data_IF_172631024338
#
_entry.id   IF_172631024338
#
_cell.length_a   1.000
_cell.length_b   1.000
_cell.length_c   1.000
_cell.angle_alpha   90.00
_cell.angle_beta   90.00
_cell.angle_gamma   90.00
#
_symmetry.space_group_name_H-M   'P 1'
#
loop_
_entity.id
_entity.type
_entity.pdbx_description
1 polymer ?
#
# COMPACT_ATOMS: atom_id res chain seq x y z
N UNK A 1 -1.48 14.49 20.56
CA UNK A 1 -2.27 13.77 19.39
C UNK A 1 -2.98 12.15 20.08
N UNK A 2 -4.14 12.65 19.64
CA UNK A 2 -5.33 11.38 20.26
C UNK A 2 -4.95 10.02 19.40
N UNK A 3 -4.39 8.78 19.68
CA UNK A 3 -4.46 7.72 18.91
C UNK A 3 -5.52 7.41 18.64
N UNK A 4 -5.81 6.94 17.40
CA UNK A 4 -7.53 6.73 17.00
C UNK A 4 -7.24 5.34 17.00
N UNK A 5 -8.48 4.41 18.40
CA UNK A 5 -8.98 3.83 18.62
C UNK A 5 -9.53 2.78 17.58
N UNK A 6 -9.00 1.50 16.32
CA UNK A 6 -9.63 1.10 15.60
C UNK A 6 -11.08 1.15 15.89
N UNK A 7 -11.91 1.40 15.08
CA UNK A 7 -13.33 1.56 14.84
C UNK A 7 -13.46 0.30 14.11
N UNK A 8 -14.29 -0.92 15.14
CA UNK A 8 -14.69 -1.80 13.95
C UNK A 8 -14.98 -1.98 12.97
N UNK A 9 -14.10 -2.44 11.75
CA UNK A 9 -14.76 -2.40 10.03
C UNK A 9 -15.01 -3.50 9.75
N UNK A 10 -16.41 -3.56 9.18
CA UNK A 10 -16.78 -4.90 8.37
C UNK A 10 -16.02 -4.78 6.75
N UNK A 11 -15.01 -5.72 6.85
CA UNK A 11 -14.44 -5.92 5.41
C UNK A 11 -15.55 -7.40 4.26
N UNK A 12 -15.44 -7.11 3.83
CA UNK A 12 -16.13 -8.08 2.43
C UNK A 12 -14.97 -8.27 1.94
N UNK A 13 -14.41 -9.59 2.01
CA UNK A 13 -13.42 -10.48 1.19
C UNK A 13 -14.49 -11.05 0.02
N UNK A 14 -14.02 -10.47 -0.73
CA UNK A 14 -14.03 -11.09 -2.50
C UNK A 14 -12.92 -11.70 -2.88
N UNK A 15 -13.32 -13.18 -3.54
CA UNK A 15 -11.87 -13.79 -4.05
C UNK A 15 -12.32 -13.14 -5.52
N UNK A 16 -11.43 -13.13 -6.66
CA UNK A 16 -11.24 -12.63 -7.70
C UNK A 16 -10.91 -14.17 -8.81
N UNK A 17 -11.56 -14.59 -9.42
CA UNK A 17 -10.93 -15.82 -10.00
C UNK A 17 -10.05 -16.01 -11.08
N UNK A 18 -10.34 -14.60 -11.93
CA UNK A 18 -9.66 -14.46 -13.51
C UNK A 18 -8.22 -13.13 -13.06
N UNK A 19 -8.18 -13.18 -11.41
CA UNK A 19 -7.38 -11.67 -11.68
C UNK A 19 -5.87 -12.02 -10.92
N UNK A 20 -5.12 -12.05 -10.91
CA UNK A 20 -3.74 -11.84 -10.65
C UNK A 20 -3.05 -10.91 -10.69
N UNK A 21 -3.03 -10.64 -9.32
CA UNK A 21 -2.03 -9.51 -8.40
C UNK A 21 -0.95 -9.38 -8.17
N UNK A 22 0.30 -8.73 -8.48
CA UNK A 22 1.85 -8.52 -8.63
C UNK A 22 1.54 -7.25 -7.41
N UNK A 23 2.18 -8.10 -6.22
CA UNK A 23 2.20 -6.64 -5.18
C UNK A 23 3.79 -6.63 -5.13
N UNK A 24 4.50 -5.47 -4.96
CA UNK A 24 5.83 -4.82 -4.89
C UNK A 24 5.93 -4.14 -3.86
N UNK A 25 7.05 -4.02 -2.95
CA UNK A 25 7.41 -3.12 -2.11
C UNK A 25 8.74 -2.36 -2.56
N UNK A 26 7.80 -1.04 -2.06
CA UNK A 26 9.28 -0.27 -2.78
C UNK A 26 9.42 0.98 -1.97
N UNK A 27 10.84 1.85 -1.78
CA UNK A 27 11.10 2.73 -1.18
C UNK A 27 11.49 4.42 -1.80
N UNK A 28 11.39 5.40 -1.57
CA UNK A 28 11.90 6.04 -2.06
C UNK A 28 12.06 7.76 -0.64
N UNK A 29 12.02 8.47 -1.19
CA UNK A 29 12.41 9.89 -0.66
C UNK A 29 11.81 10.95 -1.37
N UNK A 30 10.91 11.75 -0.49
CA UNK A 30 10.34 13.05 -0.99
C UNK A 30 11.07 14.60 -0.72
N UNK A 31 11.63 15.13 -1.90
CA UNK A 31 12.33 16.28 -1.37
C UNK A 31 14.20 16.12 -1.32
N UNK A 32 14.16 15.11 -0.09
CA UNK A 32 15.33 14.75 0.71
C UNK A 32 15.15 13.76 1.36
N UNK A 33 16.64 12.76 1.72
CA UNK A 33 16.76 11.66 1.94
C UNK A 33 15.78 11.29 3.70
N UNK A 34 15.76 12.34 4.29
CA UNK A 34 15.10 12.45 5.88
C UNK A 34 13.78 12.34 5.60
N UNK A 35 13.18 12.39 4.74
CA UNK A 35 11.67 12.51 4.13
C UNK A 35 11.26 10.68 3.32
N UNK A 36 11.86 10.27 3.90
CA UNK A 36 12.02 9.18 3.26
C UNK A 36 10.04 8.05 3.12
N UNK A 37 9.53 7.68 2.54
CA UNK A 37 8.24 7.02 1.97
C UNK A 37 8.82 5.52 1.36
N UNK A 38 7.44 4.64 2.19
CA UNK A 38 6.81 3.63 1.43
C UNK A 38 6.41 3.53 0.45
N UNK A 39 5.75 2.40 -0.55
CA UNK A 39 4.95 2.37 -1.56
C UNK A 39 5.23 1.02 -1.18
N UNK A 40 3.91 0.30 -1.03
CA UNK A 40 3.45 -0.70 -1.38
C UNK A 40 2.24 -0.67 -2.37
N UNK A 41 2.44 -1.39 -3.75
CA UNK A 41 1.37 -1.42 -4.67
C UNK A 41 1.27 -2.70 -5.18
N UNK A 42 -0.07 -2.93 -5.63
CA UNK A 42 -0.73 -3.80 -6.31
C UNK A 42 -0.88 -3.86 -7.65
N UNK A 43 -0.61 -4.53 -8.68
CA UNK A 43 -0.89 -4.41 -10.19
C UNK A 43 -1.86 -5.51 -10.79
N UNK A 44 -2.80 -5.57 -11.60
CA UNK A 44 -3.06 -6.37 -12.44
C UNK A 44 -1.76 -6.95 -13.55
N UNK A 45 -1.74 -8.12 -13.30
CA UNK A 45 -0.46 -8.94 -13.68
C UNK A 45 -0.67 -8.87 -15.18
N UNK A 46 -1.81 -9.09 -15.77
CA UNK A 46 -2.21 -8.98 -17.28
C UNK A 46 -1.62 -7.50 -17.86
N UNK A 47 -2.52 -6.69 -17.43
CA UNK A 47 -2.73 -5.47 -17.52
C UNK A 47 -1.60 -4.25 -17.40
N UNK A 48 -0.79 -4.78 -15.91
CA UNK A 48 -0.24 -3.48 -15.46
C UNK A 48 -0.98 -2.56 -14.58
N UNK A 49 -2.67 -2.29 -15.20
CA UNK A 49 -2.91 -1.61 -13.55
C UNK A 49 -2.89 -1.47 -12.63
N UNK A 50 -2.75 -0.40 -11.73
CA UNK A 50 -2.71 -0.32 -10.76
C UNK A 50 -4.41 -0.69 -9.47
N UNK A 51 -4.23 -1.55 -8.90
CA UNK A 51 -5.62 -1.96 -8.47
C UNK A 51 -5.85 -1.37 -7.14
N UNK A 52 -4.72 -1.40 -6.13
CA UNK A 52 -4.20 -0.97 -4.86
C UNK A 52 -3.16 0.03 -4.56
N UNK A 53 -2.68 0.99 -3.87
CA UNK A 53 -1.51 1.69 -3.22
C UNK A 53 -1.74 2.08 -1.54
N UNK A 54 -0.43 1.78 -0.88
CA UNK A 54 -0.69 2.76 0.01
C UNK A 54 0.56 3.43 0.42
N UNK A 55 0.68 4.44 0.49
CA UNK A 55 1.86 5.45 1.00
C UNK A 55 2.30 5.42 2.57
N UNK A 56 3.19 5.18 3.16
CA UNK A 56 3.55 5.61 4.78
C UNK A 56 4.87 6.28 4.55
N UNK A 57 5.27 7.01 6.01
CA UNK A 57 6.04 7.14 6.52
C UNK A 57 7.18 5.92 6.57
N UNK A 58 8.63 5.61 6.37
CA UNK A 58 9.41 4.84 7.04
C UNK A 58 10.11 5.97 7.76
N UNK A 59 9.79 4.99 9.25
CA UNK A 59 10.11 5.30 10.41
C UNK A 59 11.62 4.42 10.47
N UNK A 60 12.99 4.52 10.01
CA UNK A 60 13.69 4.14 10.81
C UNK A 60 14.01 4.40 12.25
N UNK A 61 13.57 3.57 13.23
CA UNK A 61 13.88 3.52 14.56
C UNK A 61 14.98 3.49 15.24
#
# INVERSE_FOLDING_TARGET
MAELEPTQTIVKLCQWEDLEAEADEMWSYVGSKKQQRWLWHAIDHQTGEVLAYVLSHHQVT
#
